data_IF_917268152697
#
_entry.id   IF_917268152697
#
_cell.length_a   1.000
_cell.length_b   1.000
_cell.length_c   1.000
_cell.angle_alpha   90.00
_cell.angle_beta   90.00
_cell.angle_gamma   90.00
#
_symmetry.space_group_name_H-M   'P 1'
#
loop_
_entity.id
_entity.type
_entity.pdbx_description
1 polymer ?
#
# COMPACT_ATOMS: atom_id res chain seq x y z
N UNK A 1 -7.35 -70.95 3.67
CA UNK A 1 -7.71 -69.67 4.35
C UNK A 1 -6.98 -68.50 4.54
N UNK A 2 -6.08 -68.20 2.66
CA UNK A 2 -4.87 -67.45 2.69
C UNK A 2 -5.33 -65.87 1.77
N UNK A 3 -6.65 -66.56 1.37
CA UNK A 3 -6.50 -65.19 -0.18
C UNK A 3 -7.28 -63.91 0.81
N UNK A 4 -7.28 -63.70 2.15
CA UNK A 4 -7.71 -61.90 2.89
C UNK A 4 -6.45 -61.48 2.85
N UNK A 5 -5.27 -62.34 2.80
CA UNK A 5 -3.83 -61.25 3.09
C UNK A 5 -3.10 -60.51 2.01
N UNK A 6 -3.89 -60.82 0.74
CA UNK A 6 -3.30 -59.95 -0.30
C UNK A 6 -4.15 -58.72 -0.81
N UNK A 7 -5.62 -58.73 -0.55
CA UNK A 7 -6.30 -57.73 -0.58
C UNK A 7 -5.75 -56.43 0.44
N UNK A 8 -5.15 -56.91 1.94
CA UNK A 8 -5.09 -56.02 2.64
C UNK A 8 -3.47 -55.38 2.19
N UNK A 9 -2.36 -55.87 1.52
CA UNK A 9 -1.48 -55.16 0.97
C UNK A 9 -1.77 -54.15 -0.01
N UNK A 10 -2.35 -54.26 -0.67
CA UNK A 10 -2.98 -53.65 -1.59
C UNK A 10 -3.66 -52.18 -1.74
N UNK A 11 -4.32 -52.27 -0.48
CA UNK A 11 -5.07 -51.20 0.45
C UNK A 11 -4.20 -50.68 0.74
N UNK A 12 -3.75 -50.99 1.65
CA UNK A 12 -2.68 -50.31 2.61
C UNK A 12 -1.07 -48.99 1.41
N UNK A 13 -0.76 -49.92 0.62
CA UNK A 13 -0.38 -49.21 -0.90
C UNK A 13 -0.93 -48.30 -1.00
N UNK A 14 -2.16 -48.45 -1.26
CA UNK A 14 -2.78 -47.35 -1.96
C UNK A 14 -3.11 -46.24 -0.98
N UNK A 15 -3.74 -46.31 0.34
CA UNK A 15 -3.94 -45.65 1.34
C UNK A 15 -2.48 -45.03 1.92
N UNK A 16 -0.84 -45.66 1.55
CA UNK A 16 0.14 -44.99 1.67
C UNK A 16 0.46 -44.06 1.38
N UNK A 17 0.11 -44.28 -0.45
CA UNK A 17 0.01 -43.56 -1.59
C UNK A 17 -1.02 -42.52 -1.82
N UNK A 18 -2.55 -42.60 -1.19
CA UNK A 18 -3.25 -41.65 -1.23
C UNK A 18 -2.72 -40.45 0.10
N UNK A 19 -1.91 -40.63 1.14
CA UNK A 19 -1.93 -39.77 2.38
C UNK A 19 -0.81 -39.49 1.65
N UNK A 20 0.05 -39.73 0.96
CA UNK A 20 1.42 -39.48 0.24
C UNK A 20 1.33 -38.17 -0.78
N UNK A 21 0.34 -38.24 -1.52
CA UNK A 21 -0.27 -37.40 -2.21
C UNK A 21 -0.49 -36.62 -1.99
N UNK A 22 -1.55 -36.96 -0.81
CA UNK A 22 -2.91 -35.78 0.05
C UNK A 22 -1.63 -34.60 0.89
N UNK A 23 -0.91 -35.32 1.19
CA UNK A 23 0.59 -34.56 2.18
C UNK A 23 1.26 -33.58 1.26
N UNK A 24 1.64 -33.63 -0.33
CA UNK A 24 2.57 -33.32 -1.16
C UNK A 24 1.68 -32.13 -1.75
N UNK A 25 0.24 -32.70 -2.12
CA UNK A 25 -0.87 -31.45 -2.78
C UNK A 25 -0.94 -30.17 -1.28
N UNK A 26 -1.10 -30.36 -0.45
CA UNK A 26 -0.85 -29.52 1.19
C UNK A 26 0.48 -28.76 1.36
N UNK A 27 1.45 -29.60 1.06
CA UNK A 27 2.64 -28.94 0.99
C UNK A 27 2.94 -27.59 -0.19
N UNK A 28 2.58 -28.43 -1.02
CA UNK A 28 2.39 -27.11 -2.64
C UNK A 28 1.76 -26.15 -2.28
N UNK A 29 0.68 -26.27 -1.44
CA UNK A 29 -0.48 -25.14 -1.34
C UNK A 29 -0.20 -23.94 -0.64
N UNK A 30 0.56 -24.53 0.74
CA UNK A 30 1.38 -23.89 1.82
C UNK A 30 2.44 -23.03 1.10
N UNK A 31 3.39 -24.09 0.46
CA UNK A 31 4.66 -23.10 -0.65
C UNK A 31 4.18 -21.91 -1.44
N UNK A 32 3.14 -22.02 -1.88
CA UNK A 32 2.35 -20.98 -2.77
C UNK A 32 1.52 -20.18 -2.50
N UNK A 33 0.99 -19.89 -1.45
CA UNK A 33 0.51 -18.96 -0.72
C UNK A 33 1.41 -18.44 0.47
N UNK A 34 2.29 -19.15 0.92
CA UNK A 34 3.81 -17.85 1.69
C UNK A 34 4.29 -17.44 0.50
N UNK A 35 4.64 -17.69 -0.53
CA UNK A 35 4.96 -16.87 -1.94
C UNK A 35 4.23 -15.41 -2.42
N UNK A 36 3.20 -16.20 -2.66
CA UNK A 36 1.97 -15.05 -2.32
C UNK A 36 1.71 -13.77 -1.28
N UNK A 37 2.08 -14.13 0.03
CA UNK A 37 2.16 -13.66 1.02
C UNK A 37 3.60 -12.43 1.15
N UNK A 38 4.87 -13.23 0.75
CA UNK A 38 5.94 -12.74 0.86
C UNK A 38 5.84 -11.23 -0.21
N UNK A 39 5.36 -12.26 -1.62
CA UNK A 39 5.08 -10.32 -2.30
C UNK A 39 4.19 -9.87 -2.27
N UNK A 40 3.27 -9.85 -1.42
CA UNK A 40 2.61 -8.86 -0.90
C UNK A 40 3.24 -7.81 0.26
N UNK A 41 3.76 -8.69 0.98
CA UNK A 41 4.58 -7.36 2.06
C UNK A 41 5.73 -7.27 1.38
N UNK A 42 6.58 -7.32 0.35
CA UNK A 42 7.63 -6.89 -0.81
C UNK A 42 6.93 -5.61 -1.23
N UNK A 43 5.79 -5.65 -1.45
CA UNK A 43 5.18 -4.48 -2.23
C UNK A 43 4.99 -3.64 -1.27
N UNK A 44 4.35 -3.70 -0.29
CA UNK A 44 4.16 -3.10 1.17
C UNK A 44 5.35 -2.50 1.73
N UNK A 45 6.04 -3.30 1.63
CA UNK A 45 7.69 -2.46 2.01
C UNK A 45 8.18 -1.18 1.15
N UNK A 46 8.16 -1.70 -0.41
CA UNK A 46 8.34 -0.76 -0.99
C UNK A 46 7.14 0.25 -1.17
N UNK A 47 6.18 0.52 -0.96
CA UNK A 47 5.11 1.45 -0.79
C UNK A 47 5.58 1.91 0.57
N UNK A 48 5.76 1.85 1.74
CA UNK A 48 6.24 2.44 2.86
C UNK A 48 7.44 3.34 2.47
N UNK A 49 8.59 2.77 1.89
CA UNK A 49 10.12 2.67 1.72
C UNK A 49 9.89 4.50 0.74
N UNK A 50 9.03 4.38 -0.61
CA UNK A 50 8.70 5.37 -1.49
C UNK A 50 7.54 6.34 -0.49
N UNK A 51 6.60 6.51 0.28
CA UNK A 51 6.19 7.50 0.80
C UNK A 51 7.24 8.00 2.07
N UNK A 52 7.92 7.39 2.92
CA UNK A 52 9.12 7.92 3.92
C UNK A 52 10.01 8.48 2.82
N UNK A 53 10.38 8.08 1.46
CA UNK A 53 11.66 9.28 0.50
C UNK A 53 10.53 10.40 0.34
N UNK A 54 9.58 10.10 -0.21
CA UNK A 54 8.88 11.66 -0.75
C UNK A 54 8.30 12.48 0.56
N UNK A 55 8.74 12.11 1.61
CA UNK A 55 8.06 12.96 2.75
C UNK A 55 9.12 13.81 3.17
N UNK A 56 10.34 12.79 3.41
CA UNK A 56 11.98 13.21 3.63
C UNK A 56 12.58 14.08 2.61
N UNK A 57 12.17 14.38 1.71
CA UNK A 57 12.89 15.09 -0.05
C UNK A 57 11.56 16.30 0.11
N UNK A 58 10.48 16.31 0.69
CA UNK A 58 9.48 17.55 1.62
C UNK A 58 10.01 18.53 2.51
N UNK A 59 10.34 17.16 3.37
CA UNK A 59 10.78 18.00 4.85
C UNK A 59 12.32 18.59 4.60
N UNK A 60 13.18 18.19 3.31
CA UNK A 60 14.36 18.13 3.49
C UNK A 60 14.31 19.83 2.78
N UNK A 61 13.04 20.14 1.74
CA UNK A 61 12.94 21.52 0.53
C UNK A 61 13.50 20.64 -0.22
N UNK A 62 13.63 19.39 -1.03
CA UNK A 62 14.62 19.35 -2.24
C UNK A 62 13.39 19.29 -3.21
N UNK A 63 12.02 18.93 -2.81
CA UNK A 63 10.90 19.03 -3.61
C UNK A 63 9.83 19.54 -2.94
N UNK A 64 8.96 20.45 -3.81
CA UNK A 64 7.82 21.40 -3.69
C UNK A 64 6.84 20.94 -3.40
N UNK A 65 5.19 20.41 -2.85
CA UNK A 65 4.39 20.63 -2.94
C UNK A 65 3.76 20.04 -4.14
N UNK A 66 3.95 21.35 -5.27
CA UNK A 66 3.67 21.52 -7.00
C UNK A 66 4.22 19.96 -7.48
N UNK A 67 5.41 19.78 -7.19
CA UNK A 67 6.31 18.68 -7.95
C UNK A 67 5.61 17.33 -7.06
N UNK A 68 5.05 17.43 -5.89
CA UNK A 68 4.87 15.80 -5.59
C UNK A 68 3.12 15.76 -6.01
N UNK A 69 2.77 16.99 -6.00
CA UNK A 69 0.83 16.79 -7.06
C UNK A 69 1.48 16.82 -8.63
N UNK A 70 2.13 17.19 -9.36
CA UNK A 70 2.49 16.58 -10.16
C UNK A 70 3.11 15.54 -10.92
N UNK A 71 3.80 15.01 -10.15
CA UNK A 71 4.86 13.85 -9.96
C UNK A 71 4.00 12.80 -9.01
N UNK A 72 2.69 12.87 -9.11
CA UNK A 72 1.60 11.87 -8.49
C UNK A 72 1.34 10.67 -9.13
N UNK A 73 1.59 11.23 -10.72
CA UNK A 73 1.60 9.37 -11.50
C UNK A 73 3.08 9.24 -12.26
N UNK A 74 3.81 9.77 -11.43
CA UNK A 74 5.03 9.06 -12.44
C UNK A 74 6.05 8.96 -10.57
N UNK A 75 6.03 7.48 -9.83
CA UNK A 75 7.06 7.34 -8.86
C UNK A 75 8.73 7.26 -9.44
N UNK A 76 9.11 8.58 -8.71
CA UNK A 76 10.22 9.00 -8.98
C UNK A 76 11.29 7.56 -8.95
N UNK A 77 11.27 6.69 -9.73
CA UNK A 77 12.53 5.87 -10.43
C UNK A 77 13.65 7.10 -11.61
N UNK A 78 13.36 7.51 -11.89
CA UNK A 78 13.86 8.96 -12.76
C UNK A 78 15.09 9.70 -12.37
N UNK A 79 15.86 8.93 -11.36
CA UNK A 79 17.70 9.06 -11.28
C UNK A 79 18.27 8.43 -12.52
N UNK A 80 17.84 8.89 -13.47
CA UNK A 80 18.28 8.04 -14.89
C UNK A 80 20.05 8.36 -15.02
N UNK A 81 20.43 7.00 -13.93
CA UNK A 81 21.90 7.06 -14.17
C UNK A 81 22.31 6.23 -13.04
N UNK A 82 22.04 5.78 -11.89
CA UNK A 82 22.92 5.17 -10.83
C UNK A 82 22.50 3.84 -10.32
N UNK A 83 21.40 3.66 -10.03
CA UNK A 83 21.05 2.30 -9.90
C UNK A 83 19.76 1.14 -10.56
N UNK A 84 20.50 0.16 -11.34
CA UNK A 84 20.15 -0.60 -12.11
C UNK A 84 18.78 -0.60 -12.32
N UNK A 85 18.02 -1.41 -13.13
CA UNK A 85 16.54 -1.72 -13.36
C UNK A 85 15.59 -2.69 -12.44
N UNK A 86 16.72 -2.85 -11.08
CA UNK A 86 15.86 -3.87 -10.62
C UNK A 86 14.94 -3.66 -9.52
N UNK A 87 14.74 -1.99 -9.36
CA UNK A 87 14.26 -1.62 -8.05
C UNK A 87 12.62 -1.25 -9.26
N UNK A 88 11.85 -1.35 -8.52
CA UNK A 88 10.37 -1.75 -9.69
C UNK A 88 10.65 -0.20 -10.67
N UNK A 89 9.68 -0.50 -11.83
CA UNK A 89 9.86 0.60 -12.83
C UNK A 89 8.85 1.83 -12.23
N UNK A 90 9.51 3.00 -12.22
CA UNK A 90 8.73 4.11 -11.60
C UNK A 90 7.32 3.94 -12.11
N UNK A 91 6.85 3.02 -13.16
CA UNK A 91 5.15 2.71 -13.96
C UNK A 91 4.85 1.91 -12.91
N UNK A 92 5.11 1.07 -11.85
CA UNK A 92 4.23 -0.05 -10.88
C UNK A 92 3.27 1.33 -9.52
N UNK A 93 4.37 2.37 -9.39
CA UNK A 93 3.07 2.83 -8.15
C UNK A 93 2.89 4.32 -8.59
N UNK A 94 1.43 4.93 -8.12
CA UNK A 94 0.79 6.38 -8.11
C UNK A 94 0.77 6.51 -6.77
N UNK A 95 1.60 8.05 -6.77
CA UNK A 95 1.49 8.40 -5.50
C UNK A 95 0.72 9.92 -5.35
N UNK A 96 -0.02 10.04 -4.26
CA UNK A 96 -1.17 11.02 -4.12
C UNK A 96 -0.70 11.63 -3.04
N UNK A 97 -1.22 12.67 -2.58
CA UNK A 97 -0.95 13.82 -2.11
C UNK A 97 -2.02 14.51 -1.24
N UNK A 98 -2.23 14.80 -0.49
CA UNK A 98 -3.20 15.63 0.02
C UNK A 98 -2.96 16.61 1.24
N UNK A 99 -3.15 17.20 1.56
CA UNK A 99 -2.77 18.56 2.73
C UNK A 99 -3.86 19.41 3.14
N UNK A 100 -4.28 19.25 4.49
CA UNK A 100 -4.78 20.27 4.91
C UNK A 100 -4.41 20.99 6.61
N UNK A 101 -5.21 22.25 6.13
CA UNK A 101 -4.52 23.03 7.24
C UNK A 101 -4.76 22.38 8.94
N UNK A 102 -4.13 22.28 9.84
CA UNK A 102 -4.43 22.26 11.21
C UNK A 102 -4.77 23.41 12.10
N UNK A 103 -5.06 22.77 13.23
CA UNK A 103 -5.56 24.01 14.29
C UNK A 103 -3.99 24.21 14.66
N UNK A 104 -2.90 23.92 14.51
CA UNK A 104 -1.57 24.32 14.85
C UNK A 104 -1.05 25.57 14.09
N UNK A 105 -0.49 26.66 14.32
CA UNK A 105 -0.07 27.85 13.80
C UNK A 105 0.77 27.67 12.88
N UNK A 106 1.16 27.53 12.09
CA UNK A 106 2.36 27.16 10.77
C UNK A 106 2.82 25.98 10.91
N UNK A 107 1.55 24.81 10.65
CA UNK A 107 1.38 23.15 10.44
C UNK A 107 0.57 22.91 9.67
N UNK A 108 0.90 21.91 8.76
CA UNK A 108 -0.13 21.64 7.88
C UNK A 108 0.01 20.03 7.82
N UNK A 109 -0.99 19.52 7.73
CA UNK A 109 -0.98 17.95 7.92
C UNK A 109 -1.00 17.40 6.55
N UNK A 110 0.34 16.74 6.38
CA UNK A 110 0.71 16.04 4.64
C UNK A 110 0.23 14.81 4.78
N UNK A 111 -0.75 14.15 4.06
CA UNK A 111 -1.06 12.90 3.59
C UNK A 111 -0.47 12.46 2.37
N UNK A 112 0.70 11.62 2.17
CA UNK A 112 0.90 10.72 1.24
C UNK A 112 0.53 9.17 1.24
N UNK A 113 -0.62 9.17 0.01
CA UNK A 113 -1.06 7.52 -0.27
C UNK A 113 0.16 7.22 -1.26
N UNK A 114 0.05 6.35 -1.47
CA UNK A 114 1.39 4.99 -2.34
C UNK A 114 -0.07 4.11 -2.59
N UNK A 115 -0.48 3.95 -4.12
CA UNK A 115 -1.26 3.23 -4.94
C UNK A 115 -0.58 2.07 -5.55
N UNK A 116 -0.67 0.80 -5.92
CA UNK A 116 -0.36 0.22 -7.28
C UNK A 116 -0.66 0.53 -8.80
N UNK A 117 0.22 0.86 -9.57
CA UNK A 117 -0.21 1.86 -11.07
C UNK A 117 -1.51 0.77 -11.60
N UNK A 118 -2.20 1.57 -12.23
CA UNK A 118 -3.46 0.28 -12.62
C UNK A 118 -4.43 0.04 -11.87
N UNK A 119 -4.32 0.25 -10.97
CA UNK A 119 -5.86 0.05 -9.84
C UNK A 119 -6.44 1.45 -10.09
N UNK A 120 -7.75 0.99 -10.28
CA UNK A 120 -8.97 1.87 -10.08
C UNK A 120 -8.80 2.29 -8.57
N UNK A 121 -9.24 3.81 -8.65
CA UNK A 121 -9.06 4.55 -7.39
C UNK A 121 -10.14 4.11 -6.50
N UNK A 122 -11.51 3.84 -6.83
CA UNK A 122 -12.80 3.07 -6.38
C UNK A 122 -12.42 1.75 -5.84
N UNK A 123 -10.85 1.06 -6.13
CA UNK A 123 -11.08 -0.60 -6.00
C UNK A 123 -10.67 -0.47 -4.34
N UNK A 124 -11.66 -1.38 -3.59
CA UNK A 124 -11.38 -1.43 -2.03
C UNK A 124 -9.94 -2.42 -2.00
N UNK A 125 -8.35 -2.07 -2.14
CA UNK A 125 -7.16 -2.61 -1.63
C UNK A 125 -6.02 -1.79 -3.06
N UNK A 126 -6.74 -1.04 -3.98
CA UNK A 126 -5.56 -0.01 -4.62
C UNK A 126 -4.91 0.86 -3.60
N UNK A 127 -5.28 1.36 -2.77
CA UNK A 127 -4.33 2.18 -1.46
C UNK A 127 -3.19 0.93 -0.94
N UNK A 128 -2.47 0.82 -0.66
CA UNK A 128 -1.26 -0.24 -0.62
C UNK A 128 -0.71 0.72 1.02
N UNK A 129 -0.76 2.10 1.12
CA UNK A 129 0.31 2.82 2.29
C UNK A 129 -0.65 4.11 2.27
N UNK A 130 -0.77 5.02 3.80
CA UNK A 130 -0.59 5.79 3.71
C UNK A 130 -0.23 6.95 5.19
N UNK A 131 1.03 7.85 4.92
CA UNK A 131 1.89 8.33 5.68
C UNK A 131 1.38 9.56 5.98
N UNK A 132 1.01 10.12 6.72
CA UNK A 132 0.50 11.26 7.77
C UNK A 132 1.53 12.15 8.75
N UNK A 133 1.59 13.21 8.09
CA UNK A 133 2.72 14.03 9.18
C UNK A 133 2.64 15.32 8.77
N UNK A 134 2.56 16.19 10.12
CA UNK A 134 2.70 17.38 10.24
C UNK A 134 3.69 18.28 10.21
N UNK A 135 3.71 19.19 9.15
CA UNK A 135 5.11 19.78 8.39
C UNK A 135 5.33 21.62 8.44
N UNK A 136 6.07 21.93 8.61
CA UNK A 136 6.07 23.51 8.82
C UNK A 136 6.64 23.70 7.41
N UNK A 137 5.63 24.19 6.81
CA UNK A 137 5.59 24.33 5.39
C UNK A 137 5.98 25.55 4.89
N UNK A 138 6.94 26.34 4.07
CA UNK A 138 7.12 27.43 4.03
C UNK A 138 5.72 28.69 3.55
N UNK A 139 6.08 29.74 3.37
CA UNK A 139 4.94 30.66 3.41
C UNK A 139 4.49 30.89 1.68
N UNK A 140 5.39 30.24 0.77
CA UNK A 140 5.28 29.87 -0.50
C UNK A 140 4.35 28.64 -1.16
N UNK A 141 4.61 27.78 0.18
CA UNK A 141 3.18 26.37 -0.58
C UNK A 141 1.95 26.60 0.24
N UNK A 142 1.66 27.19 1.29
CA UNK A 142 0.29 27.20 2.10
C UNK A 142 -0.07 28.36 1.28
N UNK A 143 0.16 28.64 0.18
CA UNK A 143 -1.15 29.91 -0.82
C UNK A 143 -2.12 29.08 -1.46
N UNK A 144 -1.51 27.93 -1.62
CA UNK A 144 -2.39 26.96 -2.81
C UNK A 144 -3.11 25.75 -2.16
N UNK A 145 -3.63 26.08 -0.92
CA UNK A 145 -5.21 25.42 -0.62
C UNK A 145 -6.44 25.57 -1.50
N UNK A 146 -6.33 24.79 -2.50
CA UNK A 146 -7.27 24.58 -2.81
C UNK A 146 -8.54 23.63 -2.01
N UNK A 147 -9.44 24.15 -1.46
CA UNK A 147 -10.60 23.72 -0.46
C UNK A 147 -10.84 22.27 -1.64
N UNK A 148 -10.67 21.16 -1.37
CA UNK A 148 -10.91 20.22 -1.81
C UNK A 148 -12.42 19.92 -1.03
N UNK A 149 -13.31 20.55 -1.80
CA UNK A 149 -15.00 20.21 -1.22
C UNK A 149 -15.19 18.47 -1.27
N UNK A 150 -14.58 17.84 -0.61
CA UNK A 150 -14.94 16.25 -0.80
C UNK A 150 -15.92 16.49 0.92
N UNK A 151 -15.87 17.46 1.98
CA UNK A 151 -16.37 17.28 3.40
C UNK A 151 -17.00 17.90 3.89
N UNK A 152 -18.62 18.79 2.73
CA UNK A 152 -19.29 19.59 2.48
C UNK A 152 -20.08 18.79 3.50
N UNK A 153 -20.32 17.26 4.30
CA UNK A 153 -21.24 16.98 4.95
C UNK A 153 -20.85 16.85 6.46
N UNK A 154 -20.18 17.14 7.18
CA UNK A 154 -19.60 17.54 8.44
C UNK A 154 -20.41 18.52 8.95
N UNK A 155 -20.78 18.68 9.92
CA UNK A 155 -21.67 19.63 10.52
C UNK A 155 -21.08 19.02 11.93
N UNK A 156 -20.80 19.59 12.29
CA UNK A 156 -20.19 19.37 13.89
C UNK A 156 -20.84 20.15 15.02
N UNK A 157 -21.54 21.32 14.10
CA UNK A 157 -22.49 21.88 14.92
C UNK A 157 -23.84 21.60 15.57
N UNK A 158 -24.81 20.72 15.01
CA UNK A 158 -25.72 19.62 14.48
C UNK A 158 -26.12 19.18 16.08
N UNK A 159 -25.20 18.94 17.26
CA UNK A 159 -25.66 18.44 18.35
C UNK A 159 -25.53 19.05 19.35
N UNK A 160 -25.69 20.63 19.51
CA UNK A 160 -26.16 21.05 20.64
C UNK A 160 -26.91 22.28 20.47
N UNK A 161 -28.31 22.11 20.53
CA UNK A 161 -29.23 23.62 21.35
C UNK A 161 -30.86 22.27 20.69
N UNK A 162 -31.27 21.29 22.14
CA UNK A 162 -32.24 21.39 22.66
C UNK A 162 -32.61 21.60 23.93
N UNK A 163 -32.79 22.46 25.05
CA UNK A 163 -33.48 22.31 26.07
C UNK A 163 -34.53 23.10 25.85
N UNK A 164 -35.47 22.91 26.17
CA UNK A 164 -36.84 22.81 27.34
C UNK A 164 -38.10 22.20 26.81
#
# INVERSE_FOLDING_TARGET
MMRQRHGGILFEVMLSLALFVGAAAVTIGTARNVMTALERSSREQQAVDLARSRMAELEAGLINLNDLRDGARSAIGSFEGFLGDEFGRGDDWTVEVSTERTEYTGLTLVAITVRDAGADEDSPGAVRFTLRQLLRLGDEDALEFEDDELFDGFDPGAMRDEPR
#
